data_IF_640350779100
#
_entry.id   IF_640350779100
#
_cell.length_a   1.000
_cell.length_b   1.000
_cell.length_c   1.000
_cell.angle_alpha   90.00
_cell.angle_beta   90.00
_cell.angle_gamma   90.00
#
_symmetry.space_group_name_H-M   'P 1'
#
loop_
_entity.id
_entity.type
_entity.pdbx_description
1 polymer ?
#
# COMPACT_ATOMS: atom_id res chain seq x y z
N UNK A 1 17.65 -5.19 -11.58
CA UNK A 1 17.89 -5.63 -12.69
C UNK A 1 17.70 -7.07 -12.71
N UNK A 2 18.04 -7.89 -12.20
CA UNK A 2 17.79 -9.37 -12.05
C UNK A 2 16.62 -9.92 -11.81
N UNK A 3 15.56 -9.32 -10.81
CA UNK A 3 14.45 -9.56 -10.43
C UNK A 3 13.37 -9.10 -11.89
N UNK A 4 13.49 -8.38 -13.08
CA UNK A 4 12.81 -7.82 -14.17
C UNK A 4 12.95 -9.42 -14.55
N UNK A 5 13.95 -9.95 -14.83
CA UNK A 5 14.74 -10.59 -15.88
C UNK A 5 13.98 -12.09 -15.36
N UNK A 6 13.38 -12.49 -14.37
CA UNK A 6 12.58 -13.46 -13.88
C UNK A 6 11.07 -13.45 -14.05
N UNK A 7 10.48 -12.33 -13.89
CA UNK A 7 9.10 -12.02 -14.26
C UNK A 7 8.62 -11.76 -15.77
N UNK A 8 9.58 -11.22 -16.60
CA UNK A 8 9.75 -11.02 -17.71
C UNK A 8 9.82 -12.79 -18.41
N UNK A 9 10.63 -12.84 -17.92
CA UNK A 9 10.37 -14.39 -18.94
C UNK A 9 9.39 -15.24 -17.96
N UNK A 10 8.83 -15.07 -17.27
CA UNK A 10 7.47 -16.04 -16.43
C UNK A 10 6.35 -15.42 -17.48
N UNK A 11 6.41 -13.99 -17.67
CA UNK A 11 5.54 -13.27 -18.55
C UNK A 11 5.18 -14.05 -20.19
N UNK A 12 6.65 -13.99 -20.53
CA UNK A 12 7.44 -14.87 -21.84
C UNK A 12 6.45 -15.87 -22.00
N UNK A 13 6.58 -17.12 -21.03
CA UNK A 13 6.08 -17.90 -21.07
C UNK A 13 4.66 -18.75 -21.20
N UNK A 14 4.22 -17.67 -19.77
CA UNK A 14 2.83 -17.25 -20.32
C UNK A 14 2.31 -17.37 -21.62
N UNK A 15 2.72 -15.78 -22.20
CA UNK A 15 2.03 -15.32 -23.37
C UNK A 15 2.47 -16.81 -24.35
N UNK A 16 3.85 -17.55 -24.73
CA UNK A 16 3.69 -18.30 -25.45
C UNK A 16 2.65 -19.78 -25.35
N UNK A 17 2.39 -20.06 -24.15
CA UNK A 17 1.25 -21.12 -23.38
C UNK A 17 0.12 -20.89 -24.26
N UNK A 18 -0.24 -19.38 -24.17
CA UNK A 18 -1.62 -19.05 -24.30
C UNK A 18 -1.70 -18.74 -26.28
N UNK A 19 -0.71 -18.90 -26.48
CA UNK A 19 -0.95 -18.61 -27.96
C UNK A 19 -0.55 -20.35 -28.42
N UNK A 20 0.64 -21.41 -27.90
CA UNK A 20 0.00 -22.82 -28.45
C UNK A 20 -1.07 -23.71 -28.22
N UNK A 21 -1.44 -22.78 -26.74
CA UNK A 21 -3.52 -23.19 -26.71
C UNK A 21 -4.38 -22.64 -27.92
N UNK A 22 -4.16 -21.42 -28.44
CA UNK A 22 -4.82 -21.02 -29.36
C UNK A 22 -4.82 -21.85 -31.04
N UNK A 23 -3.12 -21.76 -31.24
CA UNK A 23 -3.10 -22.57 -32.32
C UNK A 23 -3.44 -24.18 -32.14
N UNK A 24 -3.63 -25.10 -31.25
CA UNK A 24 -3.80 -26.09 -30.83
C UNK A 24 -5.62 -26.18 -31.53
N UNK A 25 -6.07 -25.27 -30.70
CA UNK A 25 -7.93 -25.17 -30.71
C UNK A 25 -8.27 -24.61 -32.40
N UNK A 26 -7.42 -24.69 -32.83
CA UNK A 26 -7.40 -24.44 -34.22
C UNK A 26 -7.38 -25.12 -35.44
N UNK A 27 -5.96 -26.11 -35.17
CA UNK A 27 -5.80 -27.29 -35.47
C UNK A 27 -6.68 -28.22 -35.34
N UNK A 28 -6.98 -28.54 -34.44
CA UNK A 28 -8.38 -29.45 -33.84
C UNK A 28 -9.40 -28.96 -34.82
N UNK A 29 -10.15 -27.63 -35.07
CA UNK A 29 -11.38 -27.18 -35.65
C UNK A 29 -11.16 -27.33 -37.02
N UNK A 30 -10.17 -27.23 -37.46
CA UNK A 30 -10.00 -27.30 -39.34
C UNK A 30 -8.46 -28.56 -39.46
N UNK A 31 -8.74 -29.92 -39.20
CA UNK A 31 -7.71 -31.14 -38.75
C UNK A 31 -7.12 -31.15 -40.12
N UNK A 32 -5.95 -30.94 -40.51
CA UNK A 32 -5.46 -31.35 -41.62
C UNK A 32 -4.97 -33.03 -41.48
N UNK A 33 -4.48 -34.06 -42.50
CA UNK A 33 -3.37 -34.67 -42.52
C UNK A 33 -1.64 -34.35 -42.47
N UNK A 34 -1.64 -33.01 -43.04
CA UNK A 34 -0.41 -32.63 -43.04
C UNK A 34 0.13 -31.99 -41.64
N UNK A 35 -0.68 -31.62 -40.74
CA UNK A 35 -0.46 -31.05 -39.62
C UNK A 35 0.05 -31.65 -38.33
N UNK A 36 1.01 -31.88 -37.94
CA UNK A 36 1.31 -32.51 -36.74
C UNK A 36 0.73 -32.33 -35.28
N UNK A 37 -0.39 -32.26 -34.72
CA UNK A 37 -1.12 -31.98 -33.92
C UNK A 37 -0.44 -32.24 -32.21
N UNK A 38 0.32 -33.88 -32.75
CA UNK A 38 0.61 -34.52 -31.64
C UNK A 38 1.99 -33.76 -30.96
N UNK A 39 2.49 -32.61 -31.93
CA UNK A 39 3.84 -32.30 -31.62
C UNK A 39 3.26 -30.55 -30.88
N UNK A 40 2.08 -29.56 -31.03
CA UNK A 40 1.51 -29.18 -30.18
C UNK A 40 1.53 -29.39 -29.08
N UNK A 41 1.31 -30.62 -29.08
CA UNK A 41 0.93 -30.94 -27.54
C UNK A 41 1.56 -31.12 -26.70
N UNK A 42 3.06 -32.23 -27.13
CA UNK A 42 4.24 -32.33 -26.44
C UNK A 42 5.15 -31.05 -26.54
N UNK A 43 4.57 -29.41 -26.92
CA UNK A 43 5.52 -28.65 -26.83
C UNK A 43 4.25 -27.61 -25.25
N UNK A 44 3.47 -27.88 -25.45
CA UNK A 44 2.15 -27.22 -24.49
C UNK A 44 3.11 -27.85 -23.29
N UNK A 45 3.09 -29.16 -23.21
CA UNK A 45 3.49 -30.47 -22.08
C UNK A 45 4.92 -29.97 -21.65
N UNK A 46 6.03 -29.11 -22.70
CA UNK A 46 6.84 -29.14 -22.30
C UNK A 46 7.24 -27.51 -21.48
N UNK A 47 6.07 -26.90 -21.85
CA UNK A 47 6.08 -25.16 -21.39
C UNK A 47 5.86 -25.19 -19.87
N UNK A 48 3.86 -26.07 -19.68
CA UNK A 48 4.01 -26.46 -18.55
C UNK A 48 4.94 -27.14 -17.65
N UNK A 49 5.74 -27.57 -17.69
CA UNK A 49 7.07 -28.14 -17.27
C UNK A 49 8.05 -26.89 -17.01
N UNK A 50 8.05 -25.79 -17.61
CA UNK A 50 9.45 -24.99 -17.50
C UNK A 50 8.28 -24.14 -16.63
N UNK A 51 7.12 -24.59 -16.55
CA UNK A 51 6.31 -22.78 -15.77
C UNK A 51 6.58 -23.52 -14.40
N UNK A 52 6.71 -24.50 -13.98
CA UNK A 52 6.75 -25.50 -12.86
C UNK A 52 8.46 -25.22 -12.05
N UNK A 53 9.31 -25.24 -13.18
CA UNK A 53 10.93 -24.90 -12.63
C UNK A 53 10.57 -23.53 -12.35
N UNK A 54 9.92 -22.64 -13.22
CA UNK A 54 9.98 -21.28 -13.10
C UNK A 54 9.44 -20.87 -11.51
N UNK A 55 8.62 -21.29 -10.99
CA UNK A 55 7.86 -21.14 -9.55
C UNK A 55 8.96 -21.24 -8.28
N UNK A 56 9.95 -22.09 -9.08
CA UNK A 56 10.80 -22.16 -7.57
C UNK A 56 11.86 -20.91 -7.13
N UNK A 57 12.27 -19.76 -8.83
CA UNK A 57 12.58 -18.72 -8.92
C UNK A 57 11.54 -17.68 -7.65
N UNK A 58 10.22 -18.03 -7.86
CA UNK A 58 9.26 -16.87 -7.56
C UNK A 58 8.56 -17.15 -5.97
N UNK A 59 9.63 -17.80 -5.34
CA UNK A 59 8.84 -18.26 -3.88
C UNK A 59 8.54 -17.18 -2.86
N UNK A 60 10.12 -15.87 -3.16
CA UNK A 60 9.63 -14.61 -2.25
C UNK A 60 8.68 -13.75 -2.80
N UNK A 61 7.33 -14.10 -3.54
CA UNK A 61 6.28 -13.55 -3.74
C UNK A 61 5.55 -13.82 -3.28
N UNK A 62 4.65 -13.01 -2.16
CA UNK A 62 3.78 -13.60 -1.69
C UNK A 62 2.93 -12.56 -2.61
N UNK A 63 1.34 -13.49 -3.37
CA UNK A 63 0.03 -12.67 -3.59
C UNK A 63 -0.76 -12.55 -2.71
N UNK A 64 -1.85 -12.04 -2.38
CA UNK A 64 -2.72 -11.90 -1.27
C UNK A 64 -4.64 -12.34 -1.79
N UNK A 65 -4.53 -13.54 -1.25
CA UNK A 65 -5.81 -14.26 -1.73
C UNK A 65 -6.85 -13.58 -2.15
N UNK A 66 -6.84 -12.43 -1.03
CA UNK A 66 -8.01 -11.59 -1.45
C UNK A 66 -7.95 -10.94 -3.07
N UNK A 67 -7.09 -10.80 -3.44
CA UNK A 67 -6.49 -10.38 -5.00
C UNK A 67 -6.76 -11.66 -6.10
N UNK A 68 -7.17 -13.08 -5.60
CA UNK A 68 -7.58 -13.58 -6.85
C UNK A 68 -9.25 -13.62 -6.86
N UNK A 69 -10.34 -13.40 -5.87
CA UNK A 69 -11.71 -12.73 -6.43
C UNK A 69 -11.70 -11.53 -7.57
N UNK A 70 -10.56 -10.89 -7.23
CA UNK A 70 -10.93 -9.92 -8.57
C UNK A 70 -10.35 -10.59 -9.70
N UNK A 71 -9.46 -10.99 -9.88
CA UNK A 71 -8.71 -11.42 -11.37
C UNK A 71 -10.10 -12.57 -12.08
N UNK A 72 -10.69 -13.08 -10.99
CA UNK A 72 -11.29 -14.34 -11.35
C UNK A 72 -12.95 -13.39 -11.64
N UNK A 73 -13.20 -12.27 -11.28
CA UNK A 73 -14.45 -11.52 -11.62
C UNK A 73 -14.11 -10.79 -12.94
N UNK A 74 -13.31 -10.79 -13.66
CA UNK A 74 -12.15 -9.99 -14.85
C UNK A 74 -11.88 -8.38 -14.59
N UNK A 75 -11.80 -8.00 -13.12
CA UNK A 75 -11.62 -6.76 -12.50
C UNK A 75 -10.01 -6.24 -12.56
N UNK A 76 -9.29 -5.23 -12.65
CA UNK A 76 -7.78 -4.85 -12.41
C UNK A 76 -7.20 -4.82 -10.87
N UNK A 77 -6.36 -6.04 -11.07
CA UNK A 77 -6.14 -6.28 -9.66
C UNK A 77 -5.47 -4.35 -9.17
N UNK A 78 -5.00 -4.24 -10.11
CA UNK A 78 -4.54 -2.69 -9.13
C UNK A 78 -5.43 -1.81 -8.72
N UNK A 79 -6.78 -2.37 -8.39
CA UNK A 79 -8.20 -1.78 -7.47
C UNK A 79 -7.89 -2.18 -6.27
N UNK A 80 -7.60 -3.44 -6.14
CA UNK A 80 -7.10 -4.10 -4.99
C UNK A 80 -5.87 -3.11 -3.94
N UNK A 81 -5.10 -2.91 -4.72
CA UNK A 81 -4.02 -2.13 -4.16
C UNK A 81 -4.30 -0.62 -3.91
N UNK A 82 -5.07 0.26 -4.68
CA UNK A 82 -5.32 1.35 -4.49
C UNK A 82 -6.04 1.09 -2.99
N UNK A 83 -7.48 0.74 -2.86
CA UNK A 83 -8.24 0.44 -2.03
C UNK A 83 -7.70 -0.06 -0.78
N UNK A 84 -6.55 -0.76 -0.20
CA UNK A 84 -5.67 -1.35 0.85
C UNK A 84 -5.13 0.15 0.85
N UNK A 85 -4.53 0.72 0.22
CA UNK A 85 -3.78 2.09 0.37
C UNK A 85 -4.76 2.84 1.25
N UNK A 86 -5.95 3.31 0.40
CA UNK A 86 -6.99 4.22 1.54
C UNK A 86 -6.98 3.64 2.07
N UNK A 87 -7.62 2.64 2.58
CA UNK A 87 -8.06 1.37 4.09
C UNK A 87 -6.53 2.16 4.84
N UNK A 88 -4.99 1.73 4.37
CA UNK A 88 -4.60 1.87 5.57
C UNK A 88 -4.07 3.54 6.03
N UNK A 89 -4.20 4.50 4.89
CA UNK A 89 -4.36 5.80 5.27
C UNK A 89 -5.37 6.39 6.41
N UNK A 90 -6.52 5.93 5.76
CA UNK A 90 -8.08 5.60 6.68
C UNK A 90 -7.69 5.40 8.59
N UNK A 91 -7.56 4.24 8.53
CA UNK A 91 -7.08 3.63 9.53
C UNK A 91 -5.67 4.68 10.36
N UNK A 92 -4.60 4.88 9.84
CA UNK A 92 -3.84 5.62 10.22
C UNK A 92 -4.46 7.00 11.04
N UNK A 93 -5.02 8.01 9.97
CA UNK A 93 -6.02 9.23 10.50
C UNK A 93 -6.42 9.06 11.68
N UNK A 94 -7.20 7.76 11.52
CA UNK A 94 -8.19 7.52 12.66
C UNK A 94 -7.43 6.98 13.94
N UNK A 95 -6.52 6.32 13.77
CA UNK A 95 -5.32 6.29 15.10
C UNK A 95 -5.01 7.47 15.52
N UNK A 96 -4.17 7.93 14.71
CA UNK A 96 -3.91 9.67 14.93
C UNK A 96 -4.88 10.66 15.47
N UNK A 97 -6.44 10.71 15.09
CA UNK A 97 -6.87 11.38 16.30
C UNK A 97 -7.46 10.90 17.51
N UNK A 98 -7.44 9.25 17.30
CA UNK A 98 -7.38 9.05 18.89
C UNK A 98 -6.38 9.31 19.75
N UNK A 99 -5.45 9.03 19.37
CA UNK A 99 -4.07 9.38 19.89
C UNK A 99 -4.26 11.06 20.47
N UNK A 100 -4.16 11.78 19.81
CA UNK A 100 -4.29 12.75 19.99
C UNK A 100 -5.66 13.60 21.06
N UNK A 101 -6.90 13.09 20.75
CA UNK A 101 -7.81 13.24 21.92
C UNK A 101 -7.28 12.51 23.22
N UNK A 102 -6.58 11.61 23.16
CA UNK A 102 -5.86 11.01 24.83
C UNK A 102 -4.95 11.74 25.17
N UNK A 103 -3.92 12.43 24.59
CA UNK A 103 -3.49 13.40 24.73
C UNK A 103 -4.20 14.55 25.50
N UNK A 104 -4.97 15.07 24.49
CA UNK A 104 -5.87 16.08 25.49
C UNK A 104 -6.24 15.93 26.72
N UNK A 105 -7.21 14.85 26.52
CA UNK A 105 -7.57 14.02 27.45
C UNK A 105 -6.54 14.19 28.83
N UNK A 106 -5.71 13.60 28.77
CA UNK A 106 -4.38 13.27 29.50
C UNK A 106 -4.45 14.88 30.71
N UNK A 107 -4.36 15.88 29.26
CA UNK A 107 -3.22 17.17 29.48
C UNK A 107 -4.92 18.11 30.46
N UNK A 108 -5.83 17.64 30.07
CA UNK A 108 -7.18 17.81 31.38
C UNK A 108 -7.26 17.14 32.41
N UNK A 109 -7.14 16.02 32.24
CA UNK A 109 -7.13 15.23 33.98
C UNK A 109 -6.13 15.79 34.64
N UNK A 110 -4.59 15.81 34.02
CA UNK A 110 -3.74 16.30 34.79
C UNK A 110 -3.77 17.74 35.90
N UNK A 111 -4.59 18.66 34.49
CA UNK A 111 -5.28 19.58 35.00
C UNK A 111 -5.65 20.08 36.27
N UNK A 112 -6.94 19.21 36.06
CA UNK A 112 -7.96 19.14 37.21
C UNK A 112 -7.67 18.48 38.47
N UNK A 113 -6.91 17.11 38.20
CA UNK A 113 -6.31 16.23 39.35
C UNK A 113 -5.21 17.65 40.72
N UNK A 114 -4.51 18.46 39.42
CA UNK A 114 -3.69 18.91 40.26
C UNK A 114 -4.28 20.14 41.16
N UNK A 115 -5.31 20.93 40.36
CA UNK A 115 -6.01 21.73 40.95
C UNK A 115 -6.97 21.21 42.68
N UNK A 116 -7.17 20.17 42.20
CA UNK A 116 -8.04 19.00 43.56
C UNK A 116 -7.05 18.56 44.58
N UNK A 117 -6.14 17.61 44.08
CA UNK A 117 -5.10 17.07 44.76
C UNK A 117 -3.63 17.36 44.39
N UNK A 118 -3.11 18.64 45.17
CA UNK A 118 -1.97 19.14 44.59
C UNK A 118 -0.56 18.26 45.32
N UNK A 119 -0.83 17.49 46.50
CA UNK A 119 0.28 16.88 46.67
C UNK A 119 0.48 15.44 46.73
N UNK A 120 -0.83 14.78 46.02
CA UNK A 120 -0.90 13.87 45.54
C UNK A 120 -0.08 13.43 44.06
N UNK A 121 -0.72 14.47 43.18
CA UNK A 121 0.05 15.27 41.90
C UNK A 121 1.27 15.24 41.95
N UNK A 122 1.98 16.37 43.35
CA UNK A 122 3.42 16.20 43.18
C UNK A 122 4.19 14.69 43.62
N UNK A 123 3.69 13.52 44.32
CA UNK A 123 4.28 12.44 44.22
C UNK A 123 4.17 11.98 43.34
N UNK A 124 3.09 11.90 42.77
CA UNK A 124 2.75 11.12 40.86
C UNK A 124 3.92 11.73 40.37
N UNK A 125 4.49 12.41 40.17
CA UNK A 125 5.04 13.44 39.01
C UNK A 125 6.68 12.58 39.70
N UNK A 126 6.42 12.98 40.81
CA UNK A 126 7.96 12.25 41.21
C UNK A 126 8.38 10.72 40.99
N UNK A 127 7.53 10.09 40.66
CA UNK A 127 7.46 8.78 40.43
C UNK A 127 7.59 8.29 38.70
N UNK A 128 6.62 9.12 37.93
CA UNK A 128 6.67 9.19 36.57
C UNK A 128 7.24 9.85 36.02
N UNK A 129 8.22 10.65 36.13
CA UNK A 129 9.35 11.49 35.10
C UNK A 129 8.64 12.27 33.87
N UNK A 130 7.55 13.14 34.40
CA UNK A 130 6.64 14.17 33.36
C UNK A 130 7.92 14.98 33.79
N UNK A 131 8.20 15.58 32.67
CA UNK A 131 8.16 17.47 32.58
C UNK A 131 7.38 18.38 33.17
N UNK A 132 7.47 19.43 33.55
CA UNK A 132 6.18 20.23 34.12
C UNK A 132 5.56 20.83 33.19
N UNK A 133 4.15 20.85 33.45
CA UNK A 133 3.00 21.53 32.53
C UNK A 133 3.30 22.29 32.06
N UNK A 134 3.00 22.47 30.79
CA UNK A 134 2.60 24.07 29.97
C UNK A 134 1.96 24.69 30.64
N UNK A 135 2.46 25.70 31.03
CA UNK A 135 1.91 26.76 32.00
C UNK A 135 0.61 27.52 30.66
N UNK A 136 -0.75 27.65 31.22
CA UNK A 136 -1.66 28.40 30.76
C UNK A 136 -1.13 29.58 30.24
N UNK A 137 -2.33 29.60 29.36
CA UNK A 137 -2.26 30.92 28.08
C UNK A 137 -2.44 32.71 29.28
N UNK A 138 -1.54 33.55 29.11
CA UNK A 138 -1.38 34.60 29.37
C UNK A 138 -1.07 35.68 28.32
N UNK A 139 -2.43 36.07 27.98
CA UNK A 139 -2.23 37.49 27.17
C UNK A 139 -2.38 37.75 25.97
N UNK A 140 -3.27 38.15 25.33
CA UNK A 140 -3.45 38.61 23.77
C UNK A 140 -2.83 40.13 23.99
N UNK A 141 -1.85 41.17 23.29
CA UNK A 141 -1.81 42.38 22.66
C UNK A 141 -1.25 41.99 21.59
N UNK A 142 -1.95 42.96 20.38
CA UNK A 142 -1.51 43.10 19.08
C UNK A 142 -0.19 44.42 18.87
N UNK A 143 0.87 44.47 18.54
CA UNK A 143 0.82 45.70 17.52
C UNK A 143 1.85 45.09 16.37
N UNK A 144 2.06 46.19 15.20
CA UNK A 144 2.12 46.00 13.76
C UNK A 144 4.02 46.23 13.56
N UNK A 145 4.31 46.46 12.55
CA UNK A 145 5.47 46.41 11.32
C UNK A 145 6.38 45.55 11.66
N UNK A 146 6.70 44.49 10.49
CA UNK A 146 7.08 45.33 9.00
C UNK A 146 8.44 45.17 8.33
N UNK A 147 8.31 44.69 6.88
CA UNK A 147 9.36 44.42 6.06
C UNK A 147 10.04 43.05 6.18
N UNK A 148 9.49 42.17 4.61
CA UNK A 148 9.75 42.22 3.40
C UNK A 148 10.71 41.83 2.73
N UNK A 149 10.30 40.51 2.09
CA UNK A 149 11.40 40.11 0.71
C UNK A 149 10.57 39.75 -0.03
N UNK A 150 10.16 39.98 -1.40
CA UNK A 150 9.87 39.43 -2.39
C UNK A 150 10.23 37.56 -2.53
N UNK A 151 9.16 37.32 -2.81
CA UNK A 151 9.82 36.33 -4.64
C UNK A 151 8.17 36.01 -4.99
N UNK A 152 7.83 36.22 -6.52
CA UNK A 152 6.35 36.65 -6.96
C UNK A 152 6.15 34.84 -7.67
N UNK A 153 4.94 34.93 -8.04
CA UNK A 153 3.89 33.62 -8.67
C UNK A 153 4.41 33.32 -9.98
N UNK A 154 4.14 31.78 -9.81
CA UNK A 154 4.06 31.32 -11.26
C UNK A 154 3.22 29.91 -11.21
N UNK A 155 1.74 31.34 -11.88
CA UNK A 155 0.49 29.34 -12.31
C UNK A 155 0.61 29.84 -13.55
N UNK A 156 1.03 28.81 -14.32
CA UNK A 156 0.88 28.74 -15.75
C UNK A 156 -0.52 28.62 -16.00
N UNK A 157 -1.30 29.25 -17.07
CA UNK A 157 -2.26 28.80 -17.73
C UNK A 157 -2.66 27.52 -18.48
N UNK A 158 -3.48 27.10 -18.25
CA UNK A 158 -4.07 25.48 -19.52
C UNK A 158 -4.55 26.51 -20.43
N UNK A 159 -4.10 25.76 -21.86
CA UNK A 159 -4.63 25.77 -22.93
C UNK A 159 -5.32 24.31 -23.44
#
# INVERSE_FOLDING_TARGET
MSDRNRFEALEENIETMIELCREAGIVVCDYQPSVSFQRKINDLVIRLQDLERMQGELQDVHVPIELFSKIDAGQNPQLYTREFMEQALAKNEAVRGKLDSLRRFRALLMAELSRHFPNEMAKYRAVRGDPEAPSALSGVSSHSNGSGTETGPDTMPIR
#
